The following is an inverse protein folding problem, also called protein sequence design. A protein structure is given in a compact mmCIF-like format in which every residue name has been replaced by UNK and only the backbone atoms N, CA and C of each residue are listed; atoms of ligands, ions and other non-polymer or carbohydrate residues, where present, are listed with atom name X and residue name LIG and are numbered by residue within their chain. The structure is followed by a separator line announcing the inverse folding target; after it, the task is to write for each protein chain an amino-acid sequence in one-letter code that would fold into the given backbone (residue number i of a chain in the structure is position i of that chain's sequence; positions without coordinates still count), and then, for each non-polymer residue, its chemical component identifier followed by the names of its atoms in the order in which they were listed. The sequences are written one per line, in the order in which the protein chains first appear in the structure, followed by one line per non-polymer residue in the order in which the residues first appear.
data_IF_484890409165
#
_entry.id   IF_484890409165
#
_cell.length_a   1.000
_cell.length_b   1.000
_cell.length_c   1.000
_cell.angle_alpha   90.00
_cell.angle_beta   90.00
_cell.angle_gamma   90.00
#
_symmetry.space_group_name_H-M   'P 1'
#
loop_
_entity.id
_entity.type
_entity.pdbx_description
1 polymer ?
#
# COMPACT_ATOMS: atom_id res chain seq x y z
N UNK A 1 -48.48 -30.38 -19.07
CA UNK A 1 -47.30 -31.04 -17.97
C UNK A 1 -47.92 -31.27 -17.34
N UNK A 2 -48.41 -33.05 -16.57
CA UNK A 2 -48.95 -33.33 -15.42
C UNK A 2 -48.38 -33.15 -14.10
N UNK A 3 -48.79 -33.27 -13.01
CA UNK A 3 -48.47 -33.17 -11.43
C UNK A 3 -47.04 -33.69 -11.59
N UNK A 4 -47.31 -34.95 -12.15
CA UNK A 4 -45.75 -36.04 -11.54
C UNK A 4 -44.52 -34.88 -12.36
N UNK A 5 -44.79 -34.60 -13.86
CA UNK A 5 -43.66 -33.74 -14.34
C UNK A 5 -42.85 -32.45 -13.46
N UNK A 6 -44.11 -31.31 -12.23
CA UNK A 6 -44.13 -30.61 -11.88
C UNK A 6 -43.00 -30.98 -10.77
N UNK A 7 -43.48 -32.19 -9.89
CA UNK A 7 -42.54 -32.82 -8.84
C UNK A 7 -41.07 -32.99 -9.36
N UNK A 8 -41.19 -33.76 -10.54
CA UNK A 8 -39.48 -34.59 -11.01
C UNK A 8 -38.68 -32.96 -11.42
N UNK A 9 -39.35 -32.35 -11.89
CA UNK A 9 -38.79 -30.74 -12.19
C UNK A 9 -37.98 -30.74 -11.00
N UNK A 10 -39.29 -30.32 -10.01
CA UNK A 10 -38.98 -29.41 -8.56
C UNK A 10 -37.45 -30.36 -8.08
N UNK A 11 -38.18 -31.45 -7.79
CA UNK A 11 -36.55 -32.17 -6.99
C UNK A 11 -35.16 -31.65 -7.74
N UNK A 12 -35.46 -32.39 -9.31
CA UNK A 12 -34.36 -32.32 -10.55
C UNK A 12 -33.23 -30.89 -10.05
N UNK A 13 -34.45 -29.46 -9.49
CA UNK A 13 -33.54 -28.31 -9.11
C UNK A 13 -33.15 -28.21 -8.19
N UNK A 14 -33.73 -28.92 -6.93
CA UNK A 14 -33.21 -29.12 -5.83
C UNK A 14 -32.05 -29.38 -5.59
N UNK A 15 -32.29 -30.86 -6.26
CA UNK A 15 -30.58 -31.63 -6.10
C UNK A 15 -29.49 -30.23 -7.22
N UNK A 16 -29.26 -29.66 -8.07
CA UNK A 16 -29.14 -28.95 -8.63
C UNK A 16 -28.26 -27.53 -7.94
N UNK A 17 -29.15 -27.31 -7.36
CA UNK A 17 -28.88 -25.91 -6.05
C UNK A 17 -28.16 -26.34 -5.17
N UNK A 18 -28.55 -27.41 -4.67
CA UNK A 18 -27.68 -28.15 -3.28
C UNK A 18 -26.31 -28.66 -3.94
N UNK A 19 -26.08 -29.19 -5.08
CA UNK A 19 -24.70 -29.48 -5.72
C UNK A 19 -23.83 -28.19 -6.07
N UNK A 20 -24.44 -27.36 -6.54
CA UNK A 20 -23.66 -26.02 -6.70
C UNK A 20 -23.60 -25.44 -5.57
N UNK A 21 -24.54 -25.47 -4.43
CA UNK A 21 -24.36 -25.11 -3.39
C UNK A 21 -22.99 -25.54 -2.17
N UNK A 22 -22.06 -26.90 -2.33
CA UNK A 22 -21.76 -28.12 -2.24
C UNK A 22 -20.57 -27.21 -2.54
N UNK A 23 -20.48 -27.48 -3.83
CA UNK A 23 -19.00 -27.26 -4.66
C UNK A 23 -18.61 -25.45 -4.48
N UNK A 24 -19.57 -24.37 -4.14
CA UNK A 24 -19.64 -23.40 -3.70
C UNK A 24 -18.86 -23.43 -2.70
N UNK A 25 -19.26 -23.51 -1.55
CA UNK A 25 -18.56 -24.00 -0.11
C UNK A 25 -17.48 -24.83 -0.33
N UNK A 26 -17.24 -25.32 -0.84
CA UNK A 26 -16.07 -26.25 -1.29
C UNK A 26 -14.69 -25.13 -1.78
N UNK A 27 -14.84 -24.30 -2.99
CA UNK A 27 -14.01 -23.22 -2.87
C UNK A 27 -13.93 -22.47 -2.18
N UNK A 28 -15.11 -21.88 -1.13
CA UNK A 28 -15.05 -20.87 -0.06
C UNK A 28 -14.19 -21.60 0.93
N UNK A 29 -14.23 -22.87 0.94
CA UNK A 29 -13.05 -23.72 2.34
C UNK A 29 -11.70 -23.78 1.80
N UNK A 30 -11.26 -24.02 0.39
CA UNK A 30 -10.09 -23.92 -0.57
C UNK A 30 -9.85 -22.77 0.09
N UNK A 31 -10.96 -21.76 -0.25
CA UNK A 31 -9.90 -20.25 -0.47
C UNK A 31 -9.36 -19.67 1.13
N UNK A 32 -10.18 -20.33 2.28
CA UNK A 32 -10.42 -19.76 3.49
C UNK A 32 -9.15 -20.65 4.23
N UNK A 33 -8.77 -21.82 3.53
CA UNK A 33 -7.57 -22.64 4.28
C UNK A 33 -5.98 -22.41 3.58
N UNK A 34 -6.55 -21.63 2.47
CA UNK A 34 -5.21 -21.37 1.46
C UNK A 34 -3.90 -20.80 2.19
N UNK A 35 -3.14 -21.34 2.56
CA UNK A 35 -1.82 -20.30 2.95
C UNK A 35 -1.91 -18.84 2.31
N UNK A 36 -1.41 -17.78 3.14
CA UNK A 36 -1.27 -16.74 2.39
C UNK A 36 -0.34 -16.63 1.77
N UNK A 37 -0.38 -16.02 0.92
CA UNK A 37 0.18 -15.68 -0.05
C UNK A 37 2.73 -15.90 0.78
N UNK A 38 3.98 -16.10 -0.17
CA UNK A 38 4.78 -16.08 0.83
C UNK A 38 4.81 -14.31 0.67
N UNK A 39 5.60 -13.82 1.91
CA UNK A 39 6.09 -12.63 2.48
C UNK A 39 6.86 -12.19 1.05
N UNK A 40 6.69 -10.74 0.72
CA UNK A 40 7.80 -10.45 -0.34
C UNK A 40 9.15 -10.39 0.30
N UNK A 41 10.22 -10.73 -0.78
CA UNK A 41 11.38 -10.77 -0.30
C UNK A 41 12.16 -9.01 -0.16
N UNK A 42 11.82 -8.22 0.33
CA UNK A 42 12.41 -6.97 0.47
C UNK A 42 13.52 -6.98 1.94
N UNK A 43 14.14 -6.45 1.73
CA UNK A 43 15.67 -6.21 2.82
C UNK A 43 14.67 -5.41 3.95
N UNK A 44 15.46 -5.73 5.24
CA UNK A 44 15.41 -5.09 6.50
C UNK A 44 16.23 -3.67 6.04
N UNK A 45 15.48 -2.59 6.63
CA UNK A 45 16.09 -1.06 6.24
C UNK A 45 16.65 -0.92 7.86
N UNK A 46 18.08 -0.67 8.09
CA UNK A 46 18.42 -0.22 9.40
C UNK A 46 18.73 0.95 9.29
N UNK A 47 18.60 2.10 10.18
CA UNK A 47 18.52 3.14 10.39
C UNK A 47 18.27 4.24 9.01
N UNK A 48 18.97 5.29 9.02
CA UNK A 48 18.16 5.77 7.65
C UNK A 48 18.49 5.69 6.26
N UNK A 49 20.15 5.58 6.37
CA UNK A 49 20.62 5.18 4.83
C UNK A 49 20.95 3.35 4.69
N UNK A 50 20.87 2.81 3.81
CA UNK A 50 21.41 2.11 3.24
C UNK A 50 21.46 1.22 1.98
N UNK A 51 22.88 1.67 1.24
CA UNK A 51 23.21 1.09 0.08
C UNK A 51 23.46 -0.34 0.38
N UNK A 52 22.86 -1.08 -0.26
CA UNK A 52 22.42 -2.48 -0.53
C UNK A 52 22.73 -2.68 -2.19
N UNK A 53 23.31 -2.10 -3.01
CA UNK A 53 23.69 -2.29 -4.28
C UNK A 53 25.06 -2.63 -4.07
N UNK A 54 25.56 -3.52 -4.89
CA UNK A 54 26.84 -4.26 -4.99
C UNK A 54 27.90 -3.87 -6.75
N UNK A 55 28.28 -3.49 -6.59
CA UNK A 55 28.80 -2.44 -5.75
C UNK A 55 28.55 -1.43 -5.34
N UNK A 56 28.31 -0.81 -3.82
CA UNK A 56 28.23 0.06 -2.97
C UNK A 56 28.46 1.44 -4.46
N UNK A 57 27.16 1.99 -4.09
CA UNK A 57 27.37 3.52 -4.85
C UNK A 57 27.02 4.69 -4.00
N UNK A 58 27.57 4.58 -2.70
CA UNK A 58 27.69 5.33 -1.96
C UNK A 58 29.22 5.40 -1.53
N UNK A 59 30.03 6.09 -0.92
CA UNK A 59 31.17 6.35 -0.55
C UNK A 59 30.93 6.00 1.55
N UNK A 60 31.62 5.78 2.46
CA UNK A 60 31.36 5.94 3.77
C UNK A 60 30.64 7.16 4.31
N UNK A 61 32.22 8.50 3.61
CA UNK A 61 31.25 9.65 4.39
C UNK A 61 30.39 9.79 3.84
N UNK A 62 29.61 9.95 2.59
CA UNK A 62 28.32 10.16 1.63
C UNK A 62 27.44 9.10 2.60
N UNK A 63 27.52 8.28 2.82
CA UNK A 63 26.70 7.36 4.18
C UNK A 63 26.17 8.49 4.92
N UNK A 64 27.37 8.97 6.12
CA UNK A 64 27.61 9.22 7.46
C UNK A 64 27.25 10.72 7.00
N UNK A 65 27.17 11.92 6.07
CA UNK A 65 26.70 12.47 5.91
C UNK A 65 24.82 12.58 5.39
N UNK A 66 24.91 12.00 4.15
CA UNK A 66 22.67 11.17 4.99
C UNK A 66 22.45 10.54 5.84
N UNK A 67 23.12 10.39 6.23
CA UNK A 67 22.44 9.37 7.70
C UNK A 67 22.17 10.94 9.00
N UNK A 68 23.69 11.32 8.69
CA UNK A 68 23.24 12.92 9.56
C UNK A 68 22.20 13.99 9.61
N UNK A 69 22.01 14.11 7.88
CA UNK A 69 20.62 14.71 6.86
C UNK A 69 19.10 14.14 7.23
N UNK A 70 18.73 13.21 7.82
CA UNK A 70 18.26 12.34 8.15
C UNK A 70 17.59 12.13 9.24
N UNK A 71 19.10 12.40 10.37
CA UNK A 71 18.71 12.33 11.65
C UNK A 71 18.14 14.08 11.86
N UNK A 72 18.41 14.78 11.42
CA UNK A 72 18.42 16.03 11.30
C UNK A 72 16.57 16.32 11.20
N UNK A 73 16.42 15.93 10.46
CA UNK A 73 15.26 16.04 9.91
C UNK A 73 14.43 15.35 11.49
N UNK A 74 14.37 13.71 11.62
CA UNK A 74 13.64 13.44 12.90
C UNK A 74 13.59 13.67 13.85
N UNK A 75 14.64 14.21 13.58
CA UNK A 75 15.10 15.28 15.44
C UNK A 75 14.27 16.50 15.26
N UNK A 76 14.05 17.16 14.08
CA UNK A 76 13.67 18.83 14.08
C UNK A 76 12.14 18.68 14.10
N UNK A 77 11.38 17.45 13.16
CA UNK A 77 10.10 17.13 13.24
C UNK A 77 9.37 16.19 12.90
N UNK A 78 10.20 14.92 13.58
CA UNK A 78 9.81 13.66 14.37
C UNK A 78 9.24 13.17 12.79
N UNK A 79 9.69 13.40 11.42
CA UNK A 79 9.38 12.95 10.25
C UNK A 79 10.29 11.31 10.01
N UNK A 80 10.32 10.55 9.78
CA UNK A 80 11.71 9.88 9.47
C UNK A 80 11.85 9.63 7.92
N UNK A 81 13.23 9.83 7.54
CA UNK A 81 13.04 9.67 5.93
C UNK A 81 14.14 8.36 5.77
N UNK A 82 13.83 7.58 5.04
CA UNK A 82 14.76 6.20 4.89
C UNK A 82 15.36 6.24 3.55
N UNK A 83 16.76 5.68 2.89
CA UNK A 83 17.34 5.70 1.85
C UNK A 83 17.51 4.54 1.89
N UNK A 84 17.28 3.97 0.57
CA UNK A 84 17.60 2.73 -0.12
C UNK A 84 18.07 2.97 -1.58
N UNK A 85 19.20 2.09 -1.53
CA UNK A 85 19.90 2.11 -3.15
C UNK A 85 19.82 0.23 -3.25
N UNK A 86 19.58 0.06 -4.18
CA UNK A 86 19.85 -1.74 -4.43
C UNK A 86 19.98 -2.13 -5.92
N UNK A 87 20.73 -3.39 -6.14
CA UNK A 87 20.81 -3.29 -8.24
C UNK A 87 19.50 -3.47 -8.53
N UNK A 88 18.59 -4.52 -8.11
CA UNK A 88 17.29 -4.46 -8.54
C UNK A 88 16.31 -4.94 -7.43
N UNK A 89 15.24 -4.63 -7.59
CA UNK A 89 13.88 -4.60 -7.78
C UNK A 89 12.97 -5.54 -7.99
N UNK A 90 13.34 -6.51 -8.34
CA UNK A 90 12.68 -7.64 -9.21
C UNK A 90 12.53 -8.73 -8.53
N UNK A 91 11.71 -9.70 -8.36
CA UNK A 91 10.41 -9.97 -9.69
C UNK A 91 9.27 -8.67 -9.10
N UNK A 92 9.43 -7.62 -7.95
CA UNK A 92 8.08 -6.66 -7.64
C UNK A 92 7.83 -5.97 -8.43
N UNK A 93 8.85 -5.40 -8.96
CA UNK A 93 9.00 -3.93 -10.00
C UNK A 93 8.88 -2.44 -8.46
N UNK A 94 9.54 -1.38 -9.24
CA UNK A 94 10.02 -0.44 -7.81
C UNK A 94 8.66 -0.17 -7.04
N UNK A 95 7.19 0.05 -8.05
CA UNK A 95 6.11 0.37 -7.39
C UNK A 95 6.29 -0.53 -5.57
N UNK A 96 5.82 -1.45 -6.05
CA UNK A 96 5.61 -2.75 -5.12
C UNK A 96 6.67 -2.86 -4.25
N UNK A 97 8.07 -2.77 -4.83
CA UNK A 97 8.82 -3.07 -4.01
C UNK A 97 9.25 -1.86 -2.66
N UNK A 98 9.16 -0.59 -3.67
CA UNK A 98 9.14 0.64 -2.24
C UNK A 98 7.94 0.51 -1.15
N UNK A 99 6.37 -0.10 -1.73
CA UNK A 99 5.31 -0.21 -0.77
C UNK A 99 5.91 -1.19 0.22
N UNK A 100 6.08 -2.15 -0.13
CA UNK A 100 6.11 -3.28 1.22
C UNK A 100 7.60 -3.13 1.40
N UNK A 101 8.61 -2.60 1.42
CA UNK A 101 9.69 -2.42 2.04
C UNK A 101 9.38 -1.10 3.48
N UNK A 102 8.65 -0.29 2.64
CA UNK A 102 7.75 0.85 3.31
C UNK A 102 7.78 0.45 4.96
N UNK A 103 5.98 -0.34 4.43
CA UNK A 103 5.46 -0.92 5.23
C UNK A 103 6.13 -2.13 6.41
N UNK A 104 7.12 -3.09 5.72
CA UNK A 104 7.46 -4.11 6.12
C UNK A 104 8.22 -3.54 7.49
N UNK A 105 9.21 -2.41 7.39
CA UNK A 105 10.07 -2.07 8.15
C UNK A 105 9.61 -0.37 9.22
N UNK A 106 7.98 -0.46 9.07
CA UNK A 106 7.19 0.85 9.62
C UNK A 106 7.91 1.76 10.13
N UNK A 107 8.29 2.72 8.32
CA UNK A 107 9.02 4.04 7.77
C UNK A 107 7.96 4.81 8.39
N UNK A 108 8.42 5.99 9.44
CA UNK A 108 7.37 6.86 10.33
C UNK A 108 6.96 6.51 11.47
N UNK A 109 6.62 7.46 12.52
CA UNK A 109 6.23 7.12 13.44
C UNK A 109 4.91 6.58 13.53
N UNK A 110 4.86 5.78 14.78
CA UNK A 110 3.68 4.94 14.80
C UNK A 110 2.50 6.28 15.34
N UNK A 111 1.80 5.66 14.52
CA UNK A 111 0.21 6.66 14.92
C UNK A 111 0.73 8.26 14.29
N UNK A 112 1.41 8.45 13.42
CA UNK A 112 1.54 9.79 12.67
C UNK A 112 1.80 9.53 11.24
N UNK A 113 2.62 8.44 10.72
CA UNK A 113 2.56 7.86 9.47
C UNK A 113 3.26 9.06 8.53
N UNK A 114 4.46 9.59 9.27
CA UNK A 114 5.24 10.29 8.93
C UNK A 114 6.45 10.08 8.17
N UNK A 115 6.54 9.23 7.54
CA UNK A 115 7.56 7.90 6.86
C UNK A 115 7.85 8.48 5.44
N UNK A 116 9.00 9.04 4.97
CA UNK A 116 9.46 9.34 3.55
C UNK A 116 10.39 7.72 3.43
N UNK A 117 10.64 7.34 2.21
CA UNK A 117 11.39 6.17 1.61
C UNK A 117 11.45 6.01 0.30
N UNK A 118 12.71 6.98 0.04
CA UNK A 118 13.43 6.57 -1.66
C UNK A 118 14.38 5.49 -1.81
N UNK A 119 14.29 5.36 -2.72
CA UNK A 119 14.36 3.66 -3.24
C UNK A 119 15.50 4.40 -4.45
N UNK A 120 16.14 3.67 -4.89
CA UNK A 120 17.21 3.80 -6.36
C UNK A 120 17.43 2.17 -6.84
N UNK A 121 16.86 1.81 -7.67
CA UNK A 121 17.47 0.77 -8.22
C UNK A 121 18.38 1.37 -9.65
N UNK A 122 19.52 0.55 -9.22
CA UNK A 122 20.67 0.95 -9.99
C UNK A 122 20.56 0.08 -11.36
N UNK A 123 20.15 -1.15 -11.75
CA UNK A 123 20.50 -1.53 -13.09
C UNK A 123 18.70 -1.25 -13.65
N UNK A 124 17.84 -1.39 -13.02
CA UNK A 124 16.59 -0.68 -13.98
C UNK A 124 16.45 0.65 -14.27
N UNK A 125 17.79 1.70 -13.45
CA UNK A 125 17.98 3.24 -13.50
C UNK A 125 15.95 3.55 -13.16
N UNK A 126 15.87 3.37 -12.04
CA UNK A 126 14.61 3.55 -12.05
C UNK A 126 14.93 4.31 -10.20
N UNK A 127 13.86 5.23 -9.62
CA UNK A 127 13.43 5.72 -8.32
C UNK A 127 12.57 5.84 -8.11
N UNK A 128 11.82 5.31 -6.51
CA UNK A 128 10.91 5.96 -6.17
C UNK A 128 10.54 6.35 -4.72
N UNK A 129 10.01 7.61 -4.51
CA UNK A 129 9.97 8.11 -3.35
C UNK A 129 8.37 7.96 -2.79
N UNK A 130 8.39 6.81 -1.72
CA UNK A 130 7.42 6.74 -0.73
C UNK A 130 7.14 7.76 0.41
N UNK A 131 5.60 8.03 0.51
CA UNK A 131 5.28 8.84 1.47
C UNK A 131 4.80 8.27 2.30
N UNK A 132 4.45 8.55 3.70
CA UNK A 132 3.19 8.23 4.14
C UNK A 132 2.35 9.27 4.42
N UNK A 133 0.81 8.99 5.02
CA UNK A 133 -0.29 9.17 4.97
C UNK A 133 0.12 10.71 5.72
N UNK A 134 0.45 10.77 6.87
CA UNK A 134 0.62 11.70 7.62
C UNK A 134 1.73 13.12 7.31
N UNK A 135 2.27 12.98 5.85
CA UNK A 135 3.30 13.54 5.11
C UNK A 135 2.14 14.18 3.51
N UNK A 136 1.45 13.36 3.26
CA UNK A 136 0.91 13.68 1.90
C UNK A 136 0.03 15.09 1.93
N UNK A 137 -0.34 15.48 3.13
CA UNK A 137 -0.88 16.77 2.77
C UNK A 137 0.31 17.76 2.65
N UNK A 138 1.44 18.10 3.24
CA UNK A 138 3.17 18.74 2.63
C UNK A 138 3.63 17.90 1.45
N UNK A 139 3.67 16.82 1.17
CA UNK A 139 4.49 15.65 0.38
C UNK A 139 3.59 15.41 -0.72
N UNK A 140 2.63 15.85 -1.34
CA UNK A 140 1.85 15.58 -2.00
C UNK A 140 2.49 14.71 -3.37
N UNK A 141 1.64 14.21 -4.38
CA UNK A 141 2.92 12.99 -5.79
C UNK A 141 3.35 14.16 -6.26
N UNK A 142 2.58 15.17 -6.84
CA UNK A 142 3.38 15.80 -7.89
C UNK A 142 3.98 16.86 -7.34
N UNK A 143 4.36 17.00 -5.77
CA UNK A 143 5.47 18.06 -5.41
C UNK A 143 6.33 17.00 -5.42
N UNK A 144 6.64 16.04 -4.59
CA UNK A 144 7.66 14.67 -4.79
C UNK A 144 8.20 14.29 -6.08
N UNK A 145 7.16 14.34 -7.24
CA UNK A 145 7.72 14.06 -8.13
C UNK A 145 8.34 14.83 -9.13
N UNK A 146 8.32 16.11 -8.94
CA UNK A 146 9.05 17.21 -9.18
C UNK A 146 10.59 17.73 -8.42
N UNK A 147 10.23 17.28 -7.23
CA UNK A 147 11.59 17.03 -6.18
C UNK A 147 12.50 16.11 -7.07
N UNK A 148 12.19 14.57 -7.15
CA UNK A 148 12.94 13.77 -7.68
C UNK A 148 13.29 14.05 -9.05
N UNK A 149 12.63 14.77 -10.25
CA UNK A 149 13.20 15.15 -11.20
C UNK A 149 13.96 16.26 -11.57
N UNK A 150 13.85 17.25 -10.18
CA UNK A 150 14.61 18.23 -10.37
C UNK A 150 16.43 17.66 -10.22
N UNK A 151 16.02 16.68 -8.47
CA UNK A 151 17.42 16.66 -7.78
C UNK A 151 17.74 15.57 -7.29
N UNK A 152 17.27 14.01 -7.80
CA UNK A 152 17.92 12.98 -7.68
C UNK A 152 17.72 12.20 -9.49
N UNK A 153 16.97 12.62 -10.50
CA UNK A 153 16.85 11.85 -11.34
C UNK A 153 18.21 12.34 -12.70
N UNK A 154 18.29 13.72 -12.28
CA UNK A 154 19.87 14.39 -13.45
C UNK A 154 21.28 13.79 -12.84
N UNK A 155 21.11 13.72 -11.51
CA UNK A 155 22.32 13.37 -10.79
C UNK A 155 22.78 11.95 -10.56
N UNK A 156 21.90 10.52 -10.47
CA UNK A 156 21.79 9.67 -10.30
C UNK A 156 21.93 9.21 -12.05
N UNK A 157 21.83 9.57 -13.01
CA UNK A 157 21.32 9.76 -14.25
C UNK A 157 23.19 9.88 -15.11
N UNK A 158 23.83 10.40 -14.14
CA UNK A 158 24.88 11.36 -14.02
C UNK A 158 26.05 10.21 -13.74
N UNK A 159 25.49 9.34 -12.61
CA UNK A 159 26.36 8.54 -11.46
C UNK A 159 26.35 9.26 -10.33
N UNK A 160 26.13 10.52 -10.35
CA UNK A 160 26.53 11.01 -8.84
C UNK A 160 25.19 10.72 -7.83
N UNK A 161 25.06 9.76 -7.28
CA UNK A 161 24.25 9.17 -6.70
C UNK A 161 24.17 9.84 -5.32
N UNK A 162 24.86 10.88 -4.35
CA UNK A 162 25.54 11.33 -3.64
C UNK A 162 24.89 12.23 -3.70
N UNK A 163 25.28 13.22 -4.54
CA UNK A 163 24.44 14.19 -4.56
C UNK A 163 23.07 14.58 -5.32
N UNK A 164 22.94 13.54 -5.72
CA UNK A 164 20.92 13.63 -5.88
C UNK A 164 20.15 12.98 -4.78
N UNK A 165 20.42 12.21 -3.98
CA UNK A 165 19.97 11.60 -2.91
C UNK A 165 20.35 12.72 -1.33
N UNK A 166 21.79 13.29 -1.44
CA UNK A 166 21.59 14.51 -0.58
C UNK A 166 20.44 15.96 -0.96
N UNK A 167 20.68 16.22 -2.28
CA UNK A 167 19.59 17.21 -2.90
C UNK A 167 18.04 16.40 -2.73
N UNK A 168 17.66 15.51 -3.14
CA UNK A 168 16.04 15.32 -3.04
C UNK A 168 16.12 15.38 -1.12
N UNK A 169 16.95 14.96 -0.76
CA UNK A 169 16.48 14.37 0.84
C UNK A 169 16.63 15.52 1.56
N UNK A 170 17.21 16.69 1.66
CA UNK A 170 17.68 18.16 1.98
C UNK A 170 16.15 18.81 1.59
N UNK A 171 15.57 18.94 0.21
CA UNK A 171 14.82 19.60 0.08
C UNK A 171 13.31 19.14 0.67
N UNK A 172 13.30 18.04 0.78
CA UNK A 172 12.20 16.85 1.30
C UNK A 172 11.99 17.71 3.14
N UNK A 173 13.22 17.38 3.34
CA UNK A 173 13.67 17.85 4.94
C UNK A 173 12.73 19.32 5.04
N UNK A 174 12.97 20.21 4.18
CA UNK A 174 13.25 21.61 4.40
C UNK A 174 11.27 21.66 4.29
N UNK A 175 10.79 20.76 3.14
CA UNK A 175 9.50 21.33 2.74
C UNK A 175 8.43 20.92 4.36
N UNK A 176 9.06 19.53 5.01
CA UNK A 176 8.80 19.12 6.39
C UNK A 176 8.91 20.05 7.54
N UNK A 177 10.21 20.43 7.46
CA UNK A 177 10.19 21.69 8.36
C UNK A 177 9.53 22.80 8.34
N UNK A 178 9.08 23.16 7.28
CA UNK A 178 8.63 24.61 7.25
C UNK A 178 6.44 24.10 7.27
N UNK A 179 6.25 22.74 6.69
CA UNK A 179 4.77 22.81 6.59
C UNK A 179 4.34 21.40 7.53
N UNK A 180 5.13 20.85 7.99
CA UNK A 180 4.83 19.87 8.76
C UNK A 180 4.48 20.47 10.29
N UNK A 181 3.01 19.88 10.56
CA UNK A 181 3.03 20.12 12.05
C UNK A 181 2.69 18.96 12.97
N UNK A 182 4.15 18.82 13.77
CA UNK A 182 3.31 17.17 14.01
C UNK A 182 3.36 16.50 15.45
N UNK A 183 2.42 17.77 16.35
CA UNK A 183 1.20 18.25 16.66
C UNK A 183 0.04 17.93 15.97
N UNK A 184 -0.42 18.42 14.81
CA UNK A 184 -1.52 18.06 14.10
C UNK A 184 -1.69 16.78 14.02
N UNK A 185 -2.91 16.43 14.49
CA UNK A 185 -3.63 15.06 14.12
C UNK A 185 -3.06 14.24 12.85
N UNK A 186 -3.35 13.05 13.25
CA UNK A 186 -2.98 12.10 11.31
C UNK A 186 -4.71 12.44 10.85
N UNK A 187 -4.75 12.75 9.92
CA UNK A 187 -6.39 12.38 9.17
C UNK A 187 -6.33 11.01 8.96
N UNK A 188 -5.75 10.18 9.85
CA UNK A 188 -6.47 8.86 9.95
C UNK A 188 -7.71 8.34 9.65
N UNK A 189 -7.99 8.19 8.06
CA UNK A 189 -9.33 7.34 8.20
C UNK A 189 -9.35 6.61 9.53
N UNK A 190 -10.98 6.68 10.03
CA UNK A 190 -10.98 6.03 10.94
C UNK A 190 -10.74 4.51 10.72
N UNK A 191 -10.36 3.35 11.17
CA UNK A 191 -10.38 2.21 11.26
C UNK A 191 -10.89 1.07 10.64
N UNK A 192 -12.06 1.95 10.78
CA UNK A 192 -13.45 1.32 9.64
C UNK A 192 -13.19 0.59 8.36
N UNK A 193 -11.95 1.28 7.48
CA UNK A 193 -12.07 0.55 6.07
C UNK A 193 -11.38 -0.66 6.14
N UNK A 194 -10.74 -1.14 6.97
CA UNK A 194 -10.55 -2.67 6.97
C UNK A 194 -11.58 -2.98 7.42
N UNK A 195 -12.52 -3.52 6.52
CA UNK A 195 -13.22 -4.14 6.33
C UNK A 195 -12.37 -5.65 5.83
N UNK A 196 -12.43 -6.47 6.11
CA UNK A 196 -11.49 -7.91 5.74
C UNK A 196 -12.08 -8.59 4.67
N UNK A 197 -11.89 -8.44 3.38
CA UNK A 197 -12.80 -8.82 2.08
C UNK A 197 -13.36 -10.10 2.62
N UNK A 198 -12.74 -10.76 3.24
CA UNK A 198 -13.27 -12.42 3.65
C UNK A 198 -14.26 -12.12 4.56
N UNK A 199 -14.56 -11.00 5.63
CA UNK A 199 -15.86 -10.66 6.05
C UNK A 199 -16.99 -10.23 5.18
N UNK A 200 -16.69 -9.58 3.89
CA UNK A 200 -17.40 -9.04 3.11
C UNK A 200 -17.75 -10.40 2.42
N UNK A 201 -17.28 -11.17 1.96
CA UNK A 201 -17.51 -12.73 1.24
C UNK A 201 -18.15 -13.43 1.99
N UNK A 202 -18.17 -13.44 3.32
CA UNK A 202 -18.90 -13.76 4.50
C UNK A 202 -20.29 -13.40 4.80
N UNK A 203 -20.57 -12.14 4.79
CA UNK A 203 -21.39 -11.39 4.57
C UNK A 203 -22.39 -11.74 3.37
N UNK A 204 -21.84 -11.34 2.23
CA UNK A 204 -22.78 -11.63 0.89
C UNK A 204 -23.41 -13.69 0.84
N UNK A 205 -22.64 -14.45 1.13
CA UNK A 205 -22.99 -15.83 1.36
C UNK A 205 -23.47 -15.69 2.52
N UNK A 206 -23.70 -15.22 3.70
CA UNK A 206 -24.93 -15.23 4.40
C UNK A 206 -26.27 -14.54 3.95
N UNK A 207 -25.86 -13.69 3.34
CA UNK A 207 -27.32 -12.74 2.65
C UNK A 207 -27.40 -13.68 1.65
N UNK A 208 -27.26 -14.23 0.80
CA UNK A 208 -27.85 -15.03 -0.35
C UNK A 208 -28.08 -16.48 -0.03
N UNK A 209 -27.69 -16.98 1.42
CA UNK A 209 -28.45 -18.05 2.37
C UNK A 209 -30.26 -17.54 2.44
N UNK A 210 -29.50 -16.95 2.99
CA UNK A 210 -31.07 -16.10 4.22
C UNK A 210 -32.15 -15.75 2.63
N UNK A 211 -31.63 -15.27 1.65
CA UNK A 211 -32.56 -14.94 0.64
C UNK A 211 -33.13 -16.31 -0.03
N UNK A 212 -32.42 -17.16 -0.63
CA UNK A 212 -32.78 -18.35 -0.66
C UNK A 212 -33.69 -19.12 0.03
N UNK A 213 -33.48 -18.75 1.56
CA UNK A 213 -34.61 -19.91 2.59
C UNK A 213 -35.41 -18.72 2.79
N UNK A 214 -35.56 -17.71 2.63
CA UNK A 214 -37.00 -16.46 2.53
C UNK A 214 -37.78 -16.78 1.35
N UNK A 215 -37.12 -17.48 0.39
CA UNK A 215 -38.06 -17.08 -0.82
C UNK A 215 -37.97 -15.55 -1.42
N UNK A 216 -36.92 -14.79 -0.92
CA UNK A 216 -36.80 -13.35 -1.61
C UNK A 216 -37.67 -12.41 -0.42
N UNK A 217 -37.99 -12.58 0.54
CA UNK A 217 -38.65 -11.49 1.45
C UNK A 217 -37.48 -10.62 1.86
N UNK A 218 -36.49 -11.07 2.21
CA UNK A 218 -35.31 -10.06 2.90
C UNK A 218 -35.04 -9.14 1.24
N UNK A 219 -35.07 -8.89 0.42
CA UNK A 219 -35.01 -8.14 -0.59
C UNK A 219 -35.48 -6.60 -0.36
N UNK A 220 -36.91 -6.87 -0.07
CA UNK A 220 -37.70 -5.23 0.20
C UNK A 220 -37.10 -4.59 1.60
N UNK A 221 -35.99 -5.07 2.21
CA UNK A 221 -35.83 -4.34 3.04
C UNK A 221 -34.50 -3.36 3.40
N UNK A 222 -33.56 -3.64 1.64
CA UNK A 222 -32.48 -3.20 1.25
C UNK A 222 -32.58 -1.31 1.40
N UNK A 223 -33.47 -1.17 1.08
CA UNK A 223 -33.85 0.37 0.73
C UNK A 223 -33.14 1.28 1.74
N UNK A 224 -34.12 0.74 2.51
CA UNK A 224 -33.91 1.17 4.42
C UNK A 224 -32.33 1.52 4.39
N UNK A 225 -31.32 0.92 4.54
CA UNK A 225 -29.98 0.78 4.80
C UNK A 225 -29.13 1.85 4.13
N UNK A 226 -29.19 1.35 2.78
CA UNK A 226 -28.44 1.51 1.88
C UNK A 226 -28.30 3.54 1.46
N UNK A 227 -29.70 4.40 2.57
CA UNK A 227 -29.83 5.39 1.96
C UNK A 227 -29.21 6.62 3.20
N UNK A 228 -28.14 6.07 3.99
CA UNK A 228 -27.09 6.91 4.93
C UNK A 228 -25.88 6.69 4.78
N UNK A 229 -25.35 6.16 3.50
CA UNK A 229 -24.12 5.65 3.28
C UNK A 229 -23.45 6.30 1.94
N UNK A 230 -23.34 8.07 1.90
CA UNK A 230 -22.57 8.46 0.81
C UNK A 230 -21.41 7.78 0.81
N UNK A 231 -21.47 7.29 -0.59
CA UNK A 231 -20.12 6.58 -0.87
C UNK A 231 -19.12 7.94 -1.24
N UNK A 232 -18.17 8.32 -0.71
CA UNK A 232 -17.35 8.97 -1.15
C UNK A 232 -16.03 8.29 -1.24
N UNK A 233 -16.25 7.55 -2.50
CA UNK A 233 -14.66 7.03 -3.35
C UNK A 233 -13.46 7.75 -3.50
N UNK A 234 -12.35 7.42 -2.62
CA UNK A 234 -11.30 7.60 -2.39
C UNK A 234 -10.03 6.94 -2.06
N UNK A 235 -9.94 5.97 -2.86
CA UNK A 235 -8.66 5.24 -2.46
C UNK A 235 -7.53 5.61 -2.96
N UNK A 236 -6.47 5.85 -2.74
CA UNK A 236 -5.22 6.07 -2.95
C UNK A 236 -4.67 5.37 -1.63
N UNK A 237 -3.85 4.23 -2.27
CA UNK A 237 -3.04 3.50 -1.68
C UNK A 237 -1.47 3.80 -2.54
N UNK A 238 -0.39 3.83 -1.91
CA UNK A 238 0.79 4.44 -2.82
C UNK A 238 0.90 5.60 -3.31
N UNK A 239 0.79 6.69 -2.51
CA UNK A 239 1.01 8.35 -2.92
C UNK A 239 2.60 8.48 -3.14
N UNK A 240 3.33 7.86 -4.07
CA UNK A 240 4.94 8.08 -4.19
C UNK A 240 4.80 8.58 -5.77
N UNK A 241 5.87 9.07 -6.03
CA UNK A 241 6.07 9.36 -7.60
C UNK A 241 7.45 8.89 -8.18
N UNK A 242 7.35 7.88 -9.17
CA UNK A 242 8.72 7.48 -9.69
C UNK A 242 8.62 7.96 -10.84
N UNK A 243 9.80 7.58 -11.60
CA UNK A 243 10.66 7.92 -12.77
C UNK A 243 11.64 6.92 -13.19
N UNK A 244 12.09 6.51 -14.70
CA UNK A 244 13.18 5.93 -14.71
C UNK A 244 14.18 6.94 -15.51
N UNK A 245 15.51 6.77 -15.30
CA UNK A 245 17.00 7.61 -15.02
C UNK A 245 17.88 7.19 -16.31
#
# INVERSE_FOLDING_TARGET
MGIRGRAVLLVVTIVVVFIILLVALGALLSWLLSPPPPEPDVPSVYLYVNDLASPGVLLYDEEDALDGLCWEIDYDTTAEVAILTVNTTQPLGIDMYAVETFERNGIGKAGKDNGVLIVVSVDERQWRIEVGYGLEPVLNPAKVGRFGDLYLGPNVTAGDYFLGLFGVTDIIGEEIRLNYDPGGGTGQPPELWYLDWKLIGIGIAIFVFLGVITRGRIVWFIPIVFRRAGFGGGRSGGTGAKRRF
#
